data_IF_891387287354
#
_entry.id   IF_891387287354
#
_cell.length_a   1.000
_cell.length_b   1.000
_cell.length_c   1.000
_cell.angle_alpha   90.00
_cell.angle_beta   90.00
_cell.angle_gamma   90.00
#
_symmetry.space_group_name_H-M   'P 1'
#
loop_
_entity.id
_entity.type
_entity.pdbx_description
1 polymer ?
#
# COMPACT_ATOMS: atom_id res chain seq x y z
N UNK A 1 -33.50 -60.74 -28.52
CA UNK A 1 -33.24 -59.46 -27.50
C UNK A 1 -32.34 -59.87 -27.01
N UNK A 2 -30.99 -59.71 -26.38
CA UNK A 2 -30.17 -60.08 -25.69
C UNK A 2 -29.90 -59.69 -24.27
N UNK A 3 -30.57 -61.28 -23.31
CA UNK A 3 -31.04 -61.06 -22.48
C UNK A 3 -29.91 -60.29 -21.16
N UNK A 4 -28.69 -60.24 -21.55
CA UNK A 4 -27.11 -59.98 -20.99
C UNK A 4 -26.79 -58.63 -21.26
N UNK A 5 -27.09 -57.54 -22.05
CA UNK A 5 -26.99 -56.28 -22.04
C UNK A 5 -28.27 -55.24 -22.34
N UNK A 6 -28.61 -54.36 -20.83
CA UNK A 6 -29.76 -53.79 -21.02
C UNK A 6 -29.41 -52.59 -21.65
N UNK A 7 -29.71 -52.58 -22.99
CA UNK A 7 -28.64 -50.98 -23.75
C UNK A 7 -29.62 -49.69 -22.38
N UNK A 8 -31.00 -49.98 -22.66
CA UNK A 8 -31.94 -48.86 -21.69
C UNK A 8 -31.35 -48.15 -20.70
N UNK A 9 -30.89 -49.16 -19.51
CA UNK A 9 -30.48 -49.35 -18.46
C UNK A 9 -29.17 -48.13 -18.37
N UNK A 10 -28.25 -48.69 -19.70
CA UNK A 10 -26.79 -48.48 -19.79
C UNK A 10 -27.36 -46.76 -20.08
N UNK A 11 -28.15 -46.42 -21.19
CA UNK A 11 -28.48 -45.01 -21.46
C UNK A 11 -29.20 -44.30 -19.79
N UNK A 12 -29.68 -44.67 -19.80
CA UNK A 12 -30.29 -44.49 -18.35
C UNK A 12 -29.38 -43.58 -17.26
N UNK A 13 -28.30 -44.69 -16.82
CA UNK A 13 -27.53 -45.01 -16.24
C UNK A 13 -26.37 -43.59 -16.16
N UNK A 14 -25.85 -43.61 -18.18
CA UNK A 14 -25.54 -42.82 -18.67
C UNK A 14 -25.88 -40.76 -18.80
N UNK A 15 -27.00 -41.14 -18.65
CA UNK A 15 -27.99 -39.87 -19.22
C UNK A 15 -27.90 -39.32 -17.52
N UNK A 16 -28.11 -40.39 -16.12
CA UNK A 16 -28.10 -39.76 -14.68
C UNK A 16 -26.81 -39.27 -14.61
N UNK A 17 -25.73 -40.03 -14.99
CA UNK A 17 -24.18 -39.82 -14.11
C UNK A 17 -23.96 -38.32 -14.67
N UNK A 18 -24.13 -38.00 -16.07
CA UNK A 18 -24.20 -36.40 -16.83
C UNK A 18 -25.29 -35.38 -16.07
N UNK A 19 -26.28 -36.26 -15.42
CA UNK A 19 -26.92 -35.00 -14.90
C UNK A 19 -26.58 -34.29 -13.45
N UNK A 20 -25.90 -35.64 -12.55
CA UNK A 20 -24.87 -35.25 -11.52
C UNK A 20 -24.07 -34.41 -11.43
N UNK A 21 -23.19 -34.92 -12.75
CA UNK A 21 -21.90 -34.22 -12.93
C UNK A 21 -22.31 -32.15 -13.17
N UNK A 22 -23.58 -31.97 -14.30
CA UNK A 22 -23.54 -30.92 -14.21
C UNK A 22 -24.51 -30.32 -12.86
N UNK A 23 -24.96 -30.77 -12.17
CA UNK A 23 -25.85 -30.38 -10.34
C UNK A 23 -24.25 -30.23 -10.08
N UNK A 24 -23.43 -30.96 -9.86
CA UNK A 24 -22.10 -30.69 -8.55
C UNK A 24 -21.00 -29.69 -9.22
N UNK A 25 -21.21 -29.28 -10.70
CA UNK A 25 -20.77 -27.99 -11.11
C UNK A 25 -21.73 -26.59 -11.01
N UNK A 26 -22.88 -26.59 -11.10
CA UNK A 26 -23.87 -25.52 -10.68
C UNK A 26 -23.83 -25.43 -8.39
N UNK A 27 -23.56 -26.61 -8.28
CA UNK A 27 -23.44 -26.44 -6.73
C UNK A 27 -22.02 -25.87 -6.55
N UNK A 28 -20.92 -26.23 -6.99
CA UNK A 28 -19.59 -25.38 -6.97
C UNK A 28 -19.47 -24.14 -7.25
N UNK A 29 -20.50 -23.83 -8.68
CA UNK A 29 -20.81 -22.19 -8.70
C UNK A 29 -21.40 -21.49 -7.49
N UNK A 30 -21.93 -21.95 -7.21
CA UNK A 30 -23.43 -21.58 -6.21
C UNK A 30 -22.51 -21.04 -4.63
N UNK A 31 -21.72 -22.27 -4.08
CA UNK A 31 -20.79 -21.59 -3.49
C UNK A 31 -20.06 -21.05 -3.29
N UNK A 32 -18.93 -20.85 -4.04
CA UNK A 32 -18.52 -19.97 -4.50
C UNK A 32 -18.62 -18.54 -4.41
N UNK A 33 -19.90 -18.15 -5.49
CA UNK A 33 -20.18 -17.30 -6.41
C UNK A 33 -19.86 -16.86 -7.09
N UNK A 34 -18.92 -17.53 -7.73
CA UNK A 34 -17.74 -16.98 -9.50
C UNK A 34 -18.05 -18.19 -9.98
N UNK A 35 -18.65 -17.75 -11.41
CA UNK A 35 -18.71 -18.18 -12.92
C UNK A 35 -18.00 -19.15 -13.12
N UNK A 36 -16.40 -18.54 -13.14
CA UNK A 36 -15.49 -19.40 -13.46
C UNK A 36 -14.64 -19.72 -12.21
N UNK A 37 -14.60 -21.31 -11.54
CA UNK A 37 -13.87 -21.66 -10.37
C UNK A 37 -12.20 -22.69 -10.55
N UNK A 38 -12.42 -23.17 -12.17
CA UNK A 38 -11.77 -24.06 -12.34
C UNK A 38 -10.84 -23.72 -13.87
N UNK A 39 -9.75 -23.71 -14.63
CA UNK A 39 -9.25 -23.30 -16.10
C UNK A 39 -9.97 -24.12 -17.09
N UNK A 40 -10.66 -25.78 -16.58
CA UNK A 40 -11.54 -26.03 -17.37
C UNK A 40 -12.79 -25.39 -17.65
N UNK A 41 -13.17 -24.80 -16.99
CA UNK A 41 -14.55 -23.87 -17.17
C UNK A 41 -13.79 -23.11 -18.06
N UNK A 42 -13.73 -22.28 -18.18
CA UNK A 42 -12.74 -20.97 -19.09
C UNK A 42 -11.33 -20.27 -18.68
N UNK A 43 -10.29 -21.33 -19.52
CA UNK A 43 -9.13 -20.78 -19.28
C UNK A 43 -8.84 -19.02 -19.70
N UNK A 44 -9.34 -18.62 -21.21
CA UNK A 44 -9.19 -17.40 -21.13
C UNK A 44 -9.71 -16.46 -20.11
N UNK A 45 -11.08 -16.70 -19.77
CA UNK A 45 -11.67 -15.78 -18.67
C UNK A 45 -11.00 -16.03 -17.12
N UNK A 46 -10.35 -16.77 -16.77
CA UNK A 46 -9.51 -17.04 -15.52
C UNK A 46 -8.31 -16.58 -15.62
N UNK A 47 -7.53 -16.43 -16.59
CA UNK A 47 -6.79 -15.78 -16.48
C UNK A 47 -6.41 -14.16 -16.65
N UNK A 48 -7.38 -14.00 -17.56
CA UNK A 48 -7.91 -12.29 -17.37
C UNK A 48 -8.07 -11.92 -16.19
N UNK A 49 -9.10 -12.96 -15.08
CA UNK A 49 -9.67 -12.33 -13.72
C UNK A 49 -8.43 -12.17 -13.39
N UNK A 50 -7.24 -13.41 -13.09
CA UNK A 50 -6.41 -13.71 -12.29
C UNK A 50 -5.42 -12.30 -12.62
N UNK A 51 -4.93 -11.74 -14.10
CA UNK A 51 -4.10 -10.61 -14.51
C UNK A 51 -5.00 -9.45 -13.51
N UNK A 52 -6.42 -9.59 -13.75
CA UNK A 52 -6.93 -7.95 -12.66
C UNK A 52 -7.23 -8.32 -11.68
N UNK A 53 -7.09 -9.28 -11.08
CA UNK A 53 -6.58 -9.32 -9.53
C UNK A 53 -5.69 -8.81 -9.17
N UNK A 54 -4.34 -9.42 -9.61
CA UNK A 54 -2.95 -9.20 -9.90
C UNK A 54 -3.16 -7.45 -9.50
N UNK A 55 -3.17 -6.97 -10.33
CA UNK A 55 -3.62 -5.31 -10.88
C UNK A 55 -4.41 -4.63 -9.85
N UNK A 56 -5.70 -5.36 -9.20
CA UNK A 56 -6.18 -4.38 -8.42
C UNK A 56 -5.62 -4.85 -6.97
N UNK A 57 -4.60 -5.42 -6.70
CA UNK A 57 -3.71 -5.86 -5.32
C UNK A 57 -2.65 -5.01 -5.69
N UNK A 58 -1.74 -4.81 -6.47
CA UNK A 58 -0.43 -4.18 -7.43
C UNK A 58 -0.91 -2.69 -6.84
N UNK A 59 -2.22 -1.87 -7.34
CA UNK A 59 -2.65 -0.34 -6.95
C UNK A 59 -3.11 -0.56 -5.93
N UNK A 60 -3.72 -1.17 -5.40
CA UNK A 60 -3.90 -1.26 -3.32
C UNK A 60 -2.74 -1.17 -2.62
N UNK A 61 -1.53 -1.46 -3.43
CA UNK A 61 -0.50 -1.46 -2.68
C UNK A 61 0.26 -0.26 -2.69
N UNK A 62 0.24 0.44 -4.21
CA UNK A 62 0.50 1.61 -4.89
C UNK A 62 0.09 2.52 -3.95
N UNK A 63 -1.41 2.93 -3.80
CA UNK A 63 -1.96 3.42 -2.73
C UNK A 63 -1.19 3.64 -1.82
N UNK A 64 -1.59 2.45 -0.64
CA UNK A 64 -0.53 2.39 0.84
C UNK A 64 0.95 3.71 0.30
N UNK A 65 1.53 2.82 -0.62
CA UNK A 65 2.57 3.80 -0.64
C UNK A 65 2.80 5.12 -1.14
N UNK A 66 1.58 5.45 -1.98
CA UNK A 66 1.47 7.24 -2.14
C UNK A 66 1.21 7.69 -0.84
N UNK A 67 0.49 6.85 0.30
CA UNK A 67 -0.25 7.53 1.43
C UNK A 67 1.16 7.59 2.37
N UNK A 68 2.07 6.67 2.76
CA UNK A 68 3.11 6.47 3.31
C UNK A 68 4.13 7.79 2.77
N UNK A 69 4.33 8.11 1.60
CA UNK A 69 5.15 8.76 0.88
C UNK A 69 4.23 10.00 1.42
N UNK A 70 3.09 10.37 1.20
CA UNK A 70 3.04 11.90 1.82
C UNK A 70 2.81 11.99 3.32
N UNK A 71 2.69 11.18 4.26
CA UNK A 71 2.79 10.82 5.31
C UNK A 71 4.55 11.49 6.04
N UNK A 72 5.45 10.76 5.03
CA UNK A 72 6.84 11.69 5.05
C UNK A 72 7.08 12.87 4.64
N UNK A 73 6.38 12.79 3.66
CA UNK A 73 6.71 15.03 3.15
C UNK A 73 6.35 15.91 3.92
N UNK A 74 4.38 15.24 4.92
CA UNK A 74 4.30 15.86 6.24
C UNK A 74 4.98 15.83 7.30
N UNK A 75 5.70 15.01 7.54
CA UNK A 75 6.85 14.86 8.11
C UNK A 75 7.91 15.68 7.93
N UNK A 76 8.17 15.77 6.96
CA UNK A 76 9.87 16.28 6.38
C UNK A 76 9.36 18.02 6.40
N UNK A 77 8.16 18.57 5.98
CA UNK A 77 7.14 19.72 5.83
C UNK A 77 7.27 20.04 7.46
N UNK A 78 6.90 19.97 8.46
CA UNK A 78 7.04 19.90 10.11
C UNK A 78 8.30 20.03 10.30
N UNK A 79 8.97 19.27 10.25
CA UNK A 79 10.61 19.43 10.23
C UNK A 79 10.99 20.66 9.85
N UNK A 80 11.66 20.51 8.36
CA UNK A 80 11.49 22.21 7.92
C UNK A 80 11.38 23.33 7.92
N UNK A 81 9.80 23.56 8.36
CA UNK A 81 9.55 24.82 9.34
C UNK A 81 9.81 24.55 10.99
N UNK A 82 10.58 23.86 11.95
CA UNK A 82 11.28 23.82 12.62
C UNK A 82 12.59 24.28 12.57
N UNK A 83 13.68 23.99 11.38
CA UNK A 83 14.64 24.40 10.82
C UNK A 83 14.36 25.73 10.97
N UNK A 84 13.31 26.29 10.11
CA UNK A 84 13.49 27.98 9.90
C UNK A 84 12.96 28.36 10.94
N UNK A 85 12.34 27.89 12.21
CA UNK A 85 12.33 28.36 13.03
C UNK A 85 13.43 28.96 13.91
N UNK A 86 14.24 28.01 13.80
CA UNK A 86 15.57 28.14 14.70
C UNK A 86 16.91 28.94 13.78
N UNK A 87 16.61 28.93 12.81
CA UNK A 87 17.63 30.13 11.35
C UNK A 87 16.78 31.38 12.00
N UNK A 88 15.79 31.64 12.27
CA UNK A 88 15.08 32.87 12.23
C UNK A 88 15.79 33.38 13.66
N UNK A 89 15.86 32.04 14.78
CA UNK A 89 15.96 32.90 16.01
C UNK A 89 17.67 32.59 16.09
N UNK A 90 18.47 31.90 15.42
CA UNK A 90 20.19 32.38 15.47
C UNK A 90 20.15 33.70 14.32
N UNK A 91 19.37 34.35 13.15
CA UNK A 91 19.78 35.30 12.73
C UNK A 91 19.23 36.51 13.73
N UNK A 92 18.25 36.68 14.37
CA UNK A 92 17.84 37.36 15.95
C UNK A 92 19.10 37.86 17.14
N UNK A 93 19.92 36.49 17.00
CA UNK A 93 21.22 36.64 17.96
C UNK A 93 22.09 36.98 17.49
N UNK A 94 22.63 37.13 16.01
CA UNK A 94 23.69 37.69 14.68
C UNK A 94 23.02 39.02 14.97
N UNK A 95 22.16 39.47 15.03
CA UNK A 95 21.91 41.23 14.89
C UNK A 95 22.31 41.50 16.69
N UNK A 96 21.93 40.71 17.44
CA UNK A 96 21.95 41.08 18.60
C UNK A 96 23.29 41.14 18.98
N UNK A 97 24.15 40.24 18.75
CA UNK A 97 25.73 40.29 18.73
C UNK A 97 26.42 41.25 18.13
N UNK A 98 25.76 41.82 16.86
CA UNK A 98 26.37 43.10 16.25
C UNK A 98 25.89 44.48 16.91
N UNK A 99 24.81 44.54 17.90
CA UNK A 99 24.79 45.59 18.79
C UNK A 99 25.67 46.36 19.54
N UNK A 100 26.33 47.38 19.03
CA UNK A 100 27.40 48.00 19.54
C UNK A 100 27.38 47.94 21.28
N UNK A 101 26.54 48.23 21.81
CA UNK A 101 26.34 48.15 23.37
C UNK A 101 26.81 46.78 23.81
N UNK A 102 26.70 45.73 22.94
CA UNK A 102 27.25 44.30 23.35
C UNK A 102 28.50 44.05 23.86
N UNK A 103 28.92 43.53 25.21
CA UNK A 103 29.79 43.30 25.56
C UNK A 103 30.77 42.15 25.24
N UNK A 104 32.41 42.25 24.72
CA UNK A 104 32.79 41.06 24.21
C UNK A 104 32.18 39.42 24.82
N UNK A 105 32.28 39.90 26.35
CA UNK A 105 31.68 38.67 26.92
C UNK A 105 30.07 38.30 26.77
N UNK A 106 29.50 39.19 26.00
CA UNK A 106 27.87 38.76 25.84
C UNK A 106 27.69 38.33 24.29
N UNK A 107 28.99 38.81 23.42
CA UNK A 107 29.31 38.36 22.38
C UNK A 107 29.85 37.28 22.26
N UNK A 108 29.78 36.63 23.38
CA UNK A 108 30.89 35.00 23.46
C UNK A 108 29.71 33.90 24.04
N UNK A 109 29.13 34.77 24.60
CA UNK A 109 27.50 33.94 25.32
C UNK A 109 26.56 33.54 23.71
N UNK A 110 26.59 34.92 23.27
CA UNK A 110 25.38 34.33 21.99
C UNK A 110 25.86 33.57 20.97
N UNK A 111 27.36 33.66 20.40
CA UNK A 111 28.18 32.68 19.80
C UNK A 111 27.53 31.10 20.40
N UNK A 112 27.88 30.84 21.86
CA UNK A 112 27.55 29.68 22.22
C UNK A 112 26.14 29.07 22.05
N UNK A 113 25.53 29.77 22.34
CA UNK A 113 24.05 29.73 21.98
C UNK A 113 23.85 29.26 20.42
N UNK A 114 24.09 30.09 19.41
CA UNK A 114 24.22 29.48 18.25
C UNK A 114 24.57 28.72 17.54
N UNK A 115 25.84 28.11 18.51
CA UNK A 115 26.25 26.82 18.05
C UNK A 115 25.43 25.84 18.77
N UNK A 116 24.69 25.79 19.58
CA UNK A 116 23.41 24.98 20.11
C UNK A 116 22.78 24.79 19.33
N UNK A 117 22.14 25.67 18.97
CA UNK A 117 21.01 26.11 18.03
C UNK A 117 21.44 25.24 16.74
N UNK A 118 22.75 25.38 15.97
CA UNK A 118 23.14 24.58 14.73
C UNK A 118 23.02 23.46 15.19
N UNK A 119 23.86 22.79 16.32
CA UNK A 119 23.87 21.49 16.69
C UNK A 119 21.89 20.97 16.43
N UNK A 120 21.13 21.28 17.09
CA UNK A 120 20.09 21.16 17.16
C UNK A 120 19.36 21.31 15.60
N UNK A 121 19.36 22.14 15.11
CA UNK A 121 19.30 22.09 13.41
C UNK A 121 19.82 20.79 12.69
N UNK A 122 21.33 20.67 12.60
CA UNK A 122 21.46 19.29 12.37
C UNK A 122 20.95 17.64 13.14
N UNK A 123 20.35 18.02 13.96
CA UNK A 123 19.92 16.74 14.77
C UNK A 123 18.27 16.51 14.36
N UNK A 124 17.51 17.64 14.22
CA UNK A 124 15.99 17.64 13.03
C UNK A 124 15.94 17.19 11.85
N UNK A 125 17.01 17.29 11.36
CA UNK A 125 17.37 17.02 9.85
C UNK A 125 17.93 15.55 9.49
#
# INVERSE_FOLDING_TARGET
MRINTNVSSLTAQEASTNTNKNISSSLEKLSTGLRINKAADDASGLAIADKLRTQATSINQGISNGNSAVALLQITDKSMAEQSTILDTIKAKLIQANTDTTSVAGRTAIAKDITKLLQQLNNIG
#
